data_IF_010252205395
#
_entry.id   IF_010252205395
#
_cell.length_a   1.000
_cell.length_b   1.000
_cell.length_c   1.000
_cell.angle_alpha   90.00
_cell.angle_beta   90.00
_cell.angle_gamma   90.00
#
_symmetry.space_group_name_H-M   'P 1'
#
loop_
_entity.id
_entity.type
_entity.pdbx_description
1 polymer ?
#
# COMPACT_ATOMS: atom_id res chain seq x y z
N UNK A 1 14.83 -3.90 -14.78
CA UNK A 1 14.76 -5.30 -14.27
C UNK A 1 14.45 -5.29 -12.38
N UNK A 2 15.21 -5.22 -11.82
CA UNK A 2 15.31 -4.47 -10.52
C UNK A 2 14.44 -3.74 -10.09
N UNK A 3 13.67 -3.03 -10.05
CA UNK A 3 12.80 -2.23 -9.74
C UNK A 3 11.45 -2.68 -9.74
N UNK A 4 11.12 -3.23 -11.22
CA UNK A 4 10.19 -3.29 -11.48
C UNK A 4 9.48 -4.89 -10.85
N UNK A 5 10.42 -5.85 -10.62
CA UNK A 5 10.17 -6.88 -9.55
C UNK A 5 10.03 -6.37 -8.40
N UNK A 6 10.29 -5.31 -7.89
CA UNK A 6 10.10 -4.51 -6.56
C UNK A 6 8.69 -3.69 -6.66
N UNK A 7 8.24 -3.29 -7.55
CA UNK A 7 6.32 -2.79 -7.84
C UNK A 7 5.91 -3.83 -8.03
N UNK A 8 5.68 -4.76 -8.69
CA UNK A 8 5.38 -6.19 -9.01
C UNK A 8 4.98 -6.81 -7.33
N UNK A 9 6.16 -7.13 -6.40
CA UNK A 9 6.12 -7.73 -5.47
C UNK A 9 5.48 -6.97 -4.16
N UNK A 10 5.65 -5.48 -4.15
CA UNK A 10 4.94 -4.74 -3.55
C UNK A 10 3.01 -4.97 -3.95
N UNK A 11 2.60 -4.95 -5.08
CA UNK A 11 1.43 -4.91 -5.54
C UNK A 11 1.06 -6.51 -5.32
N UNK A 12 1.57 -7.84 -5.25
CA UNK A 12 1.09 -8.29 -4.91
C UNK A 12 0.99 -8.68 -3.47
N UNK A 13 1.92 -8.27 -2.89
CA UNK A 13 1.68 -8.21 -1.02
C UNK A 13 0.73 -7.39 -0.59
N UNK A 14 0.42 -6.03 -1.04
CA UNK A 14 -0.87 -5.09 -1.05
C UNK A 14 -1.80 -6.19 -1.59
N UNK A 15 -1.99 -7.02 -2.26
CA UNK A 15 -3.30 -7.62 -2.60
C UNK A 15 -3.99 -8.93 -1.43
N UNK A 16 -2.74 -9.34 -1.05
CA UNK A 16 -2.65 -10.25 0.01
C UNK A 16 -3.08 -9.55 1.13
N UNK A 17 -2.51 -8.61 1.66
CA UNK A 17 -2.79 -7.73 2.36
C UNK A 17 -4.21 -7.61 2.70
N UNK A 18 -4.90 -7.33 1.83
CA UNK A 18 -6.61 -6.70 1.72
C UNK A 18 -7.26 -7.78 1.63
N UNK A 19 -7.14 -9.07 0.89
CA UNK A 19 -7.43 -10.31 1.33
C UNK A 19 -7.50 -10.43 2.16
N UNK A 20 -6.74 -10.66 2.94
CA UNK A 20 -6.45 -10.72 4.37
C UNK A 20 -7.06 -10.09 5.46
N UNK A 21 -7.17 -8.94 5.39
CA UNK A 21 -7.95 -7.62 6.35
C UNK A 21 -9.24 -8.03 5.95
N UNK A 22 -10.17 -8.66 4.40
CA UNK A 22 -11.27 -8.79 4.35
C UNK A 22 -11.92 -9.97 5.09
N UNK A 23 -10.80 -11.07 4.83
CA UNK A 23 -10.95 -12.11 5.91
C UNK A 23 -11.32 -12.26 7.23
N UNK A 24 -10.31 -11.10 7.94
CA UNK A 24 -9.98 -11.15 9.19
C UNK A 24 -11.40 -10.52 9.43
N UNK A 25 -11.94 -9.46 8.92
CA UNK A 25 -13.00 -8.48 9.51
C UNK A 25 -14.35 -9.40 9.04
N UNK A 26 -14.18 -10.21 8.24
CA UNK A 26 -15.51 -11.21 8.32
C UNK A 26 -15.13 -12.01 8.81
N UNK A 27 -14.26 -12.53 9.67
CA UNK A 27 -14.01 -14.28 11.05
C UNK A 27 -14.62 -13.02 12.13
N UNK A 28 -14.11 -11.58 12.37
CA UNK A 28 -14.49 -11.51 13.71
C UNK A 28 -16.07 -10.81 13.68
N UNK A 29 -16.91 -10.56 12.24
CA UNK A 29 -18.04 -10.86 12.43
C UNK A 29 -18.75 -11.77 12.71
N UNK A 30 -18.51 -12.62 12.25
CA UNK A 30 -18.61 -14.18 12.20
C UNK A 30 -18.33 -14.69 14.11
N UNK A 31 -17.67 -14.12 14.60
CA UNK A 31 -17.55 -14.38 15.70
C UNK A 31 -18.35 -13.90 16.89
N UNK A 32 -18.61 -12.07 16.59
CA UNK A 32 -19.55 -11.81 17.43
C UNK A 32 -20.52 -12.17 17.16
N UNK A 33 -21.11 -12.52 15.94
CA UNK A 33 -22.73 -13.50 15.78
C UNK A 33 -23.08 -14.59 16.79
N UNK A 34 -21.42 -15.81 16.28
CA UNK A 34 -21.54 -16.84 17.08
C UNK A 34 -21.69 -16.48 18.58
N UNK A 35 -20.95 -15.45 19.23
CA UNK A 35 -21.13 -15.25 20.66
C UNK A 35 -22.53 -14.71 21.38
N UNK A 36 -23.32 -13.42 20.14
CA UNK A 36 -24.25 -13.17 20.82
C UNK A 36 -25.47 -13.81 21.18
N UNK A 37 -25.59 -15.63 21.24
CA UNK A 37 -26.25 -16.26 22.21
C UNK A 37 -25.73 -16.00 23.68
N UNK A 38 -23.95 -16.29 23.52
CA UNK A 38 -23.49 -16.69 24.97
C UNK A 38 -23.51 -15.15 26.11
N UNK A 39 -23.91 -14.01 24.97
CA UNK A 39 -23.96 -12.97 25.93
C UNK A 39 -25.50 -12.75 26.45
N UNK A 40 -26.38 -13.83 26.13
CA UNK A 40 -27.99 -14.01 27.37
C UNK A 40 -27.66 -15.16 28.56
N UNK A 41 -26.36 -15.80 28.11
CA UNK A 41 -25.98 -17.02 29.34
C UNK A 41 -24.89 -16.53 30.03
N UNK A 42 -24.51 -15.10 29.95
CA UNK A 42 -22.83 -14.86 30.86
C UNK A 42 -23.61 -13.68 31.68
N UNK A 43 -23.13 -14.18 32.91
CA UNK A 43 -23.66 -12.86 34.05
C UNK A 43 -22.29 -12.30 34.36
N UNK A 44 -22.52 -11.29 34.59
CA UNK A 44 -21.11 -10.62 35.84
C UNK A 44 -20.15 -10.32 34.69
N UNK A 45 -18.86 -10.68 35.37
CA UNK A 45 -16.97 -11.19 34.82
C UNK A 45 -17.47 -11.50 33.18
N UNK A 46 -17.82 -12.44 32.94
CA UNK A 46 -18.20 -13.17 32.06
C UNK A 46 -18.65 -12.19 30.64
N UNK A 47 -19.95 -11.43 30.77
CA UNK A 47 -19.89 -10.58 29.85
C UNK A 47 -19.23 -9.15 29.80
N UNK A 48 -18.64 -8.75 31.07
CA UNK A 48 -17.46 -7.95 30.95
C UNK A 48 -16.19 -8.40 30.04
N UNK A 49 -16.02 -9.50 30.26
CA UNK A 49 -15.00 -9.99 29.42
C UNK A 49 -15.16 -10.30 27.68
N UNK A 50 -16.48 -10.67 27.46
CA UNK A 50 -17.00 -10.55 26.48
C UNK A 50 -17.13 -9.48 25.12
N UNK A 51 -17.20 -8.24 26.65
CA UNK A 51 -17.65 -6.94 25.93
C UNK A 51 -16.25 -6.52 25.62
N UNK A 52 -15.26 -6.82 26.66
CA UNK A 52 -13.59 -6.23 26.04
C UNK A 52 -13.21 -6.84 25.06
N UNK A 53 -13.41 -8.52 25.09
CA UNK A 53 -12.77 -8.88 23.33
C UNK A 53 -13.44 -8.58 22.33
N UNK A 54 -14.48 -7.65 22.29
CA UNK A 54 -15.12 -7.22 21.16
C UNK A 54 -14.39 -6.08 20.87
N UNK A 55 -14.64 -4.96 22.11
CA UNK A 55 -14.13 -3.78 21.98
C UNK A 55 -12.41 -3.95 21.14
N UNK A 56 -11.88 -4.87 21.57
CA UNK A 56 -10.33 -5.15 21.44
C UNK A 56 -10.11 -5.29 19.52
N UNK A 57 -11.14 -6.84 19.13
CA UNK A 57 -11.67 -6.83 18.04
C UNK A 57 -11.72 -6.05 17.13
N UNK A 58 -12.57 -4.71 17.44
CA UNK A 58 -13.06 -3.66 16.86
C UNK A 58 -12.02 -2.66 16.32
N UNK A 59 -10.98 -2.43 17.52
CA UNK A 59 -10.41 -1.73 17.71
C UNK A 59 -8.75 -2.52 16.54
N UNK A 60 -8.57 -3.45 17.13
CA UNK A 60 -7.39 -4.34 15.81
C UNK A 60 -8.05 -4.12 14.61
N UNK A 61 -9.22 -4.45 14.27
CA UNK A 61 -9.43 -4.64 13.02
C UNK A 61 -9.70 -2.84 12.18
N UNK A 62 -10.30 -1.76 13.09
CA UNK A 62 -9.65 -0.31 12.53
C UNK A 62 -8.41 0.14 12.32
N UNK A 63 -7.76 -0.41 13.24
CA UNK A 63 -6.07 -0.47 13.10
C UNK A 63 -4.97 -0.62 11.64
N UNK A 64 -5.87 -2.23 11.47
CA UNK A 64 -5.73 -3.07 10.25
C UNK A 64 -6.04 -2.39 9.08
N UNK A 65 -7.27 -2.25 8.51
CA UNK A 65 -7.52 -1.17 7.62
C UNK A 65 -7.00 0.11 7.72
N UNK A 66 -6.87 1.13 8.68
CA UNK A 66 -6.27 2.22 8.74
C UNK A 66 -4.54 2.13 8.22
N UNK A 67 -3.81 0.81 8.90
CA UNK A 67 -2.34 0.37 8.29
C UNK A 67 -2.34 0.51 6.65
N UNK A 68 -3.28 -0.46 6.84
CA UNK A 68 -3.90 -1.14 4.77
C UNK A 68 -3.59 0.41 4.15
N UNK A 69 -4.82 0.82 4.11
CA UNK A 69 -5.08 2.57 3.71
C UNK A 69 -4.33 3.05 3.69
N UNK A 70 -3.01 3.16 4.61
CA UNK A 70 -1.81 3.89 4.08
C UNK A 70 -0.62 3.19 3.66
N UNK A 71 -0.52 1.84 3.34
CA UNK A 71 0.32 1.46 2.67
C UNK A 71 -0.54 1.75 1.14
N UNK A 72 -1.43 1.12 1.02
CA UNK A 72 -2.29 1.54 -0.59
C UNK A 72 -1.69 2.84 -0.81
N UNK A 73 -1.75 4.02 0.25
CA UNK A 73 -1.81 5.30 -0.21
C UNK A 73 -0.26 5.81 -0.30
N UNK A 74 0.56 5.18 0.23
CA UNK A 74 1.54 5.15 -0.26
C UNK A 74 2.46 4.52 -1.51
N UNK A 75 1.72 3.23 -1.82
CA UNK A 75 2.17 2.76 -2.88
C UNK A 75 2.08 3.55 -4.28
N UNK A 76 0.50 4.15 -4.10
CA UNK A 76 -0.10 5.10 -5.04
C UNK A 76 1.05 6.37 -5.17
N UNK A 77 1.51 6.85 -3.92
CA UNK A 77 2.31 7.99 -4.23
C UNK A 77 3.75 7.45 -4.42
N UNK A 78 4.26 6.54 -4.32
CA UNK A 78 5.81 6.16 -4.82
C UNK A 78 5.61 6.04 -6.65
N UNK A 79 4.41 4.90 -6.83
CA UNK A 79 3.94 4.84 -8.13
C UNK A 79 4.09 6.47 -9.28
N UNK A 80 3.41 7.36 -8.72
CA UNK A 80 3.26 8.61 -9.57
C UNK A 80 4.64 8.90 -9.01
N UNK A 81 5.12 9.33 -8.08
CA UNK A 81 6.70 9.52 -7.89
C UNK A 81 7.64 9.31 -8.73
N UNK A 82 7.24 7.68 -9.14
CA UNK A 82 8.03 7.06 -10.07
C UNK A 82 7.93 7.62 -11.46
N UNK A 83 6.59 7.25 -11.78
CA UNK A 83 6.39 8.48 -13.39
C UNK A 83 6.77 9.48 -13.76
N UNK A 84 6.59 10.56 -12.54
CA UNK A 84 7.03 11.69 -12.86
C UNK A 84 8.41 11.89 -13.03
N UNK A 85 8.91 11.26 -12.02
CA UNK A 85 10.34 11.23 -12.11
C UNK A 85 11.65 10.65 -13.50
N UNK A 86 10.68 10.26 -14.33
CA UNK A 86 10.61 9.16 -15.32
C UNK A 86 10.72 10.24 -16.32
N UNK A 87 9.52 10.84 -16.46
CA UNK A 87 9.16 12.09 -17.70
C UNK A 87 10.25 13.15 -17.64
N UNK A 88 10.05 13.70 -16.18
CA UNK A 88 11.43 14.92 -15.68
C UNK A 88 12.45 14.32 -16.08
N UNK A 89 13.75 12.98 -15.95
CA UNK A 89 14.71 12.93 -16.26
C UNK A 89 14.57 12.70 -17.76
N UNK A 90 13.24 12.15 -18.49
CA UNK A 90 13.85 12.12 -19.91
C UNK A 90 13.92 13.35 -20.17
N UNK A 91 12.45 14.52 -20.30
CA UNK A 91 12.81 16.07 -20.45
C UNK A 91 14.15 16.91 -20.73
N UNK A 92 14.35 16.58 -19.49
CA UNK A 92 15.97 17.08 -19.12
C UNK A 92 16.69 16.45 -19.39
N UNK A 93 16.93 15.46 -20.25
CA UNK A 93 18.33 14.56 -21.33
C UNK A 93 17.69 15.15 -22.27
N UNK A 94 16.46 15.08 -22.76
CA UNK A 94 16.75 15.99 -24.54
C UNK A 94 16.80 17.18 -24.65
N UNK A 95 16.54 18.24 -23.60
CA UNK A 95 16.82 19.61 -22.97
C UNK A 95 18.29 19.91 -23.11
N UNK A 96 19.04 19.03 -21.95
CA UNK A 96 20.39 18.58 -22.47
C UNK A 96 20.86 18.74 -23.70
N UNK A 97 20.45 17.52 -24.03
CA UNK A 97 21.20 16.72 -25.44
C UNK A 97 20.44 18.12 -26.60
N UNK A 98 19.81 18.97 -26.16
CA UNK A 98 19.14 19.84 -27.27
C UNK A 98 20.06 21.15 -27.30
N UNK A 99 20.66 21.48 -25.82
CA UNK A 99 21.48 22.27 -25.75
C UNK A 99 22.81 21.64 -25.71
N UNK A 100 23.28 20.83 -26.42
CA UNK A 100 24.62 20.12 -26.49
C UNK A 100 24.93 20.70 -27.72
N UNK A 101 26.07 21.18 -28.10
CA UNK A 101 26.05 21.63 -29.66
C UNK A 101 26.96 20.55 -30.06
N UNK A 102 26.55 19.71 -30.75
CA UNK A 102 26.91 19.09 -31.86
C UNK A 102 27.54 19.53 -33.33
N UNK A 103 27.59 20.95 -33.34
CA UNK A 103 28.26 21.71 -34.96
C UNK A 103 29.66 21.93 -34.23
N UNK A 104 30.16 21.61 -33.12
CA UNK A 104 31.33 21.82 -32.80
C UNK A 104 31.94 20.61 -32.61
N UNK A 105 31.16 19.61 -32.75
CA UNK A 105 32.07 18.02 -32.81
C UNK A 105 32.01 17.40 -34.53
N UNK A 106 31.57 18.46 -35.25
CA UNK A 106 32.24 18.46 -36.82
C UNK A 106 33.67 18.60 -36.48
N UNK A 107 34.26 17.31 -36.92
CA UNK A 107 35.50 17.47 -37.25
C UNK A 107 35.74 17.63 -38.69
N UNK A 108 35.90 19.53 -39.17
CA UNK A 108 36.57 20.19 -39.72
C UNK A 108 37.67 19.55 -39.88
N UNK A 109 38.42 18.61 -40.35
CA UNK A 109 39.66 18.62 -40.89
C UNK A 109 40.30 19.07 -41.56
N UNK A 110 40.73 20.09 -40.56
CA UNK A 110 42.04 20.60 -41.46
C UNK A 110 43.22 20.09 -41.98
N UNK A 111 42.41 20.29 -43.35
CA UNK A 111 43.92 20.15 -44.73
C UNK A 111 43.35 19.13 -46.00
#
# INVERSE_FOLDING_TARGET
MKFDMGSTTLSSLSKQTQGSSEDLGALIQQLIVAAEPLQGRFNGAGRAAFDSFKANADSITADLNGALAAIVGGQSGMDTAFVQGDTEMADNASSAQGAANFDAARFSGSR
#
